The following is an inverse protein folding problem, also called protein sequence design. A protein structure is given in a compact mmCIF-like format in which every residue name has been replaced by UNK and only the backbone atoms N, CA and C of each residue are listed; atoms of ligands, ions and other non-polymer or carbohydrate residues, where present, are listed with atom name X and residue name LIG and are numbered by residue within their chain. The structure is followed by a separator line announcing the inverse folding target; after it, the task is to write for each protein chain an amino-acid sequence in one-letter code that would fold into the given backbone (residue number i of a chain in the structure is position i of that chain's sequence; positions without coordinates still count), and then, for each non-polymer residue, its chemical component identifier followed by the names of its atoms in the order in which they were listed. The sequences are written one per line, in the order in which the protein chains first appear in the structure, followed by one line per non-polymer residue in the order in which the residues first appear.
data_IF_952521222796
#
_entry.id   IF_952521222796
#
_cell.length_a   1.000
_cell.length_b   1.000
_cell.length_c   1.000
_cell.angle_alpha   90.00
_cell.angle_beta   90.00
_cell.angle_gamma   90.00
#
_symmetry.space_group_name_H-M   'P 1'
#
loop_
_entity.id
_entity.type
_entity.pdbx_description
1 polymer ?
#
# COMPACT_ATOMS: atom_id res chain seq x y z
N UNK A 1 8.58 4.89 13.75
CA UNK A 1 7.66 4.85 12.50
C UNK A 1 7.57 3.70 10.99
N UNK A 2 8.38 4.11 10.63
CA UNK A 2 8.69 3.82 9.73
C UNK A 2 9.03 1.44 9.14
N UNK A 3 9.75 1.78 10.74
CA UNK A 3 10.40 0.00 10.95
C UNK A 3 9.60 -0.45 11.65
N UNK A 4 8.24 -0.15 12.37
CA UNK A 4 7.19 -0.85 12.28
C UNK A 4 6.44 -0.93 11.35
N UNK A 5 6.13 -0.01 10.31
CA UNK A 5 5.37 -0.58 9.34
C UNK A 5 6.41 -1.66 8.17
N UNK A 6 7.61 -1.22 7.78
CA UNK A 6 8.46 -2.46 7.39
C UNK A 6 8.45 -4.09 7.97
N UNK A 7 8.47 -4.03 9.37
CA UNK A 7 8.57 -5.12 9.96
C UNK A 7 7.02 -5.76 10.00
N UNK A 8 5.69 -4.94 10.10
CA UNK A 8 4.80 -5.25 9.36
C UNK A 8 4.35 -6.45 8.01
N UNK A 9 4.74 -5.07 7.26
CA UNK A 9 4.86 -5.38 6.04
C UNK A 9 5.58 -6.62 5.24
N UNK A 10 6.57 -7.22 5.84
CA UNK A 10 7.61 -7.90 5.64
C UNK A 10 6.92 -9.62 6.35
N UNK A 11 6.26 -9.08 7.61
CA UNK A 11 5.64 -10.39 8.15
C UNK A 11 4.24 -10.73 7.44
N UNK A 12 3.79 -9.77 6.66
CA UNK A 12 2.44 -10.01 5.93
C UNK A 12 3.13 -11.27 4.80
N UNK A 13 4.50 -10.82 3.68
CA UNK A 13 4.71 -10.84 2.82
C UNK A 13 5.74 -12.20 3.45
N UNK A 14 5.95 -12.66 4.59
CA UNK A 14 6.33 -13.76 4.42
C UNK A 14 5.29 -14.96 4.59
N UNK A 15 4.01 -14.23 5.55
CA UNK A 15 3.14 -15.30 5.41
C UNK A 15 2.43 -15.53 3.98
N UNK A 16 2.66 -14.55 3.15
CA UNK A 16 2.04 -14.66 1.85
C UNK A 16 2.92 -15.91 0.89
N UNK A 17 4.24 -15.76 1.34
CA UNK A 17 5.49 -16.77 0.84
C UNK A 17 5.65 -15.76 -0.17
N UNK A 18 5.73 -14.81 -0.40
CA UNK A 18 6.26 -13.33 -1.47
C UNK A 18 7.23 -13.03 -1.03
N UNK A 19 8.25 -12.81 -2.67
CA UNK A 19 9.08 -11.99 -2.03
C UNK A 19 9.56 -10.86 -1.22
N UNK A 20 10.56 -10.62 -0.28
CA UNK A 20 10.41 -9.68 1.02
C UNK A 20 11.89 -8.98 0.49
N UNK A 21 11.89 -7.51 0.91
CA UNK A 21 12.84 -7.12 0.89
C UNK A 21 14.04 -6.84 2.41
N UNK A 22 15.29 -8.21 2.25
CA UNK A 22 15.88 -8.84 3.35
C UNK A 22 16.10 -7.52 4.46
N UNK A 23 16.32 -6.42 4.03
CA UNK A 23 16.15 -5.08 4.82
C UNK A 23 14.59 -5.09 6.28
N UNK A 24 13.76 -5.30 5.62
CA UNK A 24 12.68 -4.97 5.99
C UNK A 24 12.24 -6.12 6.78
N UNK A 25 12.79 -7.21 6.50
CA UNK A 25 12.68 -8.59 7.64
C UNK A 25 13.39 -8.31 8.39
N UNK A 26 14.36 -7.73 8.67
CA UNK A 26 15.35 -7.05 9.79
C UNK A 26 14.52 -6.10 10.62
N UNK A 27 13.70 -5.41 10.37
CA UNK A 27 12.28 -4.69 11.40
C UNK A 27 11.05 -5.50 12.08
N UNK A 28 11.19 -7.20 11.44
CA UNK A 28 9.82 -7.84 12.03
C UNK A 28 9.86 -7.98 13.51
N UNK A 29 11.65 -7.89 14.19
CA UNK A 29 11.09 -8.21 15.90
C UNK A 29 10.38 -6.56 16.54
N UNK A 30 11.07 -5.25 15.46
CA UNK A 30 10.82 -4.01 16.23
C UNK A 30 9.23 -4.10 16.29
N UNK A 31 8.54 -4.44 14.87
CA UNK A 31 7.06 -4.67 15.01
C UNK A 31 6.46 -5.44 15.96
N UNK A 32 6.77 -6.78 16.46
CA UNK A 32 6.60 -7.61 17.13
C UNK A 32 6.28 -6.84 18.54
N UNK A 33 7.53 -6.14 19.01
CA UNK A 33 7.47 -6.12 20.24
C UNK A 33 6.64 -4.77 20.46
N UNK A 34 6.36 -3.64 19.04
CA UNK A 34 5.76 -2.54 19.17
C UNK A 34 4.10 -3.60 19.89
N UNK A 35 3.92 -4.48 19.21
CA UNK A 35 2.65 -5.23 19.05
C UNK A 35 1.99 -5.50 20.35
N UNK A 36 3.22 -6.18 21.42
CA UNK A 36 3.27 -7.05 22.79
C UNK A 36 3.09 -5.39 23.80
N UNK A 37 4.14 -4.44 23.41
CA UNK A 37 3.95 -3.46 24.45
C UNK A 37 1.89 -2.91 24.25
N UNK A 38 1.51 -2.81 22.93
CA UNK A 38 0.04 -2.75 22.78
C UNK A 38 -0.90 -3.15 23.43
N UNK A 39 -0.41 -4.44 23.80
CA UNK A 39 -1.56 -5.74 24.16
C UNK A 39 -1.70 -6.26 23.06
N UNK A 40 -1.13 -6.59 22.02
CA UNK A 40 -1.85 -7.27 21.16
C UNK A 40 -0.99 -9.16 21.52
N UNK A 41 -1.48 -9.84 22.08
CA UNK A 41 -0.58 -11.12 22.54
C UNK A 41 -0.26 -12.53 21.50
N UNK A 42 -1.10 -12.10 20.27
CA UNK A 42 -1.18 -12.81 19.25
C UNK A 42 -0.97 -13.14 17.49
N UNK A 43 0.17 -11.83 17.58
CA UNK A 43 0.30 -11.29 16.42
C UNK A 43 0.92 -12.58 15.05
N UNK A 44 1.56 -13.46 15.71
CA UNK A 44 1.85 -14.42 15.23
C UNK A 44 1.12 -15.99 14.83
N UNK A 45 -0.06 -15.82 15.62
CA UNK A 45 -1.70 -16.27 14.96
C UNK A 45 -2.02 -15.99 14.52
N UNK A 46 -2.17 -14.86 14.00
CA UNK A 46 -2.90 -13.72 13.43
C UNK A 46 -2.95 -14.36 11.95
N UNK A 47 -4.37 -13.92 11.09
CA UNK A 47 -4.41 -14.39 10.29
C UNK A 47 -4.02 -12.99 9.41
N UNK A 48 -3.89 -13.00 8.31
CA UNK A 48 -3.26 -11.84 6.93
C UNK A 48 -4.56 -10.58 7.19
N UNK A 49 -5.62 -11.10 7.91
CA UNK A 49 -7.00 -10.21 7.40
C UNK A 49 -6.90 -9.41 8.86
N UNK A 50 -6.47 -9.97 10.10
CA UNK A 50 -6.61 -9.02 11.36
C UNK A 50 -5.19 -8.21 11.35
N UNK A 51 -4.02 -8.93 10.82
CA UNK A 51 -2.98 -8.16 10.88
C UNK A 51 -3.30 -6.96 9.70
N UNK A 52 -3.77 -6.72 8.64
CA UNK A 52 -3.89 -5.74 8.49
C UNK A 52 -4.56 -4.35 8.63
N UNK A 53 -5.82 -4.95 9.78
CA UNK A 53 -6.64 -4.15 11.14
C UNK A 53 -5.68 -3.26 11.91
N UNK A 54 -4.72 -4.57 12.65
CA UNK A 54 -3.99 -3.76 13.45
C UNK A 54 -3.15 -3.31 13.19
N UNK A 55 -2.42 -2.73 11.81
CA UNK A 55 -1.99 -1.54 11.42
C UNK A 55 -1.94 -0.67 11.89
N UNK A 56 -3.54 0.00 11.97
CA UNK A 56 -4.01 1.41 11.84
C UNK A 56 -4.02 1.25 13.59
N UNK A 57 -4.12 0.59 14.56
CA UNK A 57 -4.38 0.40 16.15
C UNK A 57 -2.20 0.82 16.06
N UNK A 58 -1.74 0.13 15.86
CA UNK A 58 -0.03 -0.20 15.95
C UNK A 58 0.93 0.75 15.24
N UNK A 59 1.05 0.79 14.32
CA UNK A 59 1.82 1.94 13.24
C UNK A 59 1.27 3.02 13.09
N UNK A 60 -0.32 3.35 13.18
CA UNK A 60 -0.78 4.86 12.63
C UNK A 60 -1.29 5.22 13.87
N UNK A 61 -0.81 5.14 14.95
CA UNK A 61 -1.34 5.48 15.97
C UNK A 61 -0.26 6.53 16.74
N UNK A 62 0.85 6.83 16.52
CA UNK A 62 1.25 8.09 16.77
C UNK A 62 1.36 9.37 15.80
N UNK A 63 1.16 10.56 16.40
CA UNK A 63 0.73 12.08 15.69
C UNK A 63 1.91 12.28 15.17
N UNK A 64 3.22 11.80 15.13
CA UNK A 64 4.70 11.45 14.74
C UNK A 64 4.09 12.44 12.54
N UNK A 65 4.82 13.55 12.27
CA UNK A 65 4.56 13.17 10.60
C UNK A 65 5.66 12.39 10.28
N UNK A 66 5.07 11.48 9.36
CA UNK A 66 5.66 10.26 8.34
C UNK A 66 6.43 11.23 7.19
N UNK A 67 7.18 10.24 7.10
CA UNK A 67 8.29 10.56 5.68
C UNK A 67 7.72 10.30 4.48
N UNK A 68 6.49 9.50 4.36
CA UNK A 68 6.24 9.13 3.26
C UNK A 68 4.64 9.22 3.31
N UNK A 69 3.97 9.17 2.07
CA UNK A 69 2.36 9.45 1.46
C UNK A 69 2.22 8.29 0.81
N UNK A 70 1.55 7.68 0.52
CA UNK A 70 0.48 6.67 -0.48
C UNK A 70 -0.66 5.88 0.36
N UNK A 71 -1.06 5.33 -0.60
CA UNK A 71 -1.93 4.57 0.00
C UNK A 71 -2.05 3.39 0.36
N UNK A 72 -2.50 3.18 1.87
CA UNK A 72 -2.05 2.34 2.91
C UNK A 72 -2.50 0.71 2.40
N UNK A 73 -3.79 0.21 1.76
CA UNK A 73 -3.93 -0.61 0.80
C UNK A 73 -2.95 -1.12 -0.18
N UNK A 74 -2.33 -0.21 -0.75
CA UNK A 74 -1.32 -1.08 -1.88
C UNK A 74 0.20 -0.83 -1.23
N UNK A 75 0.64 -0.80 0.05
CA UNK A 75 1.90 -0.64 0.51
C UNK A 75 2.79 -1.34 0.38
N UNK A 76 2.07 -2.97 0.51
CA UNK A 76 2.97 -4.17 0.33
C UNK A 76 3.32 -5.11 -0.77
N UNK A 77 2.74 -4.22 -1.70
CA UNK A 77 2.25 -4.89 -3.24
C UNK A 77 2.73 -4.32 -3.89
N UNK A 78 2.72 -2.50 -4.09
CA UNK A 78 2.91 -2.04 -5.07
C UNK A 78 4.03 -0.89 -4.50
N UNK A 79 5.23 -0.82 -4.04
CA UNK A 79 5.77 0.09 -3.41
C UNK A 79 6.50 1.35 -4.29
N UNK A 80 5.79 1.63 -5.07
CA UNK A 80 6.34 2.61 -6.43
C UNK A 80 5.09 3.32 -6.10
N UNK A 81 4.04 3.24 -5.38
CA UNK A 81 2.62 4.24 -4.74
C UNK A 81 3.03 4.63 -3.57
N UNK A 82 4.39 4.64 -2.99
CA UNK A 82 4.69 5.28 -1.84
C UNK A 82 5.94 6.37 -1.66
N UNK A 83 5.60 7.39 -1.67
CA UNK A 83 5.95 8.79 -2.25
C UNK A 83 6.45 9.43 -0.92
N UNK A 84 7.84 10.25 -0.66
CA UNK A 84 8.48 11.08 -0.14
C UNK A 84 7.48 12.18 0.56
N UNK A 85 7.17 12.16 1.87
CA UNK A 85 6.11 13.64 2.08
C UNK A 85 6.61 14.88 1.77
N UNK A 86 7.98 15.04 1.36
CA UNK A 86 8.42 15.91 0.91
C UNK A 86 8.24 16.35 -0.67
N UNK A 87 7.95 15.74 -1.29
CA UNK A 87 7.50 15.79 -2.43
C UNK A 87 5.92 16.75 -2.60
N UNK A 88 5.50 17.01 -1.52
CA UNK A 88 3.92 16.91 -1.43
C UNK A 88 3.98 18.38 -0.20
N UNK A 89 5.34 19.08 -0.18
CA UNK A 89 5.26 20.26 0.75
C UNK A 89 4.72 21.70 0.48
N UNK A 90 5.51 21.63 -0.73
CA UNK A 90 4.65 22.89 -1.97
C UNK A 90 3.92 22.53 -2.96
N UNK A 91 2.61 22.69 -2.78
CA UNK A 91 2.35 22.28 -4.05
C UNK A 91 1.75 23.78 -5.20
N UNK A 92 1.82 22.68 -6.59
CA UNK A 92 1.62 23.79 -7.57
C UNK A 92 0.47 23.88 -8.26
N UNK A 93 -0.26 24.59 -8.92
CA UNK A 93 -1.34 24.68 -9.48
C UNK A 93 -0.83 24.58 -10.83
N UNK A 94 -1.51 23.36 -11.65
CA UNK A 94 -1.78 22.90 -13.05
C UNK A 94 -2.65 23.26 -14.08
N UNK A 95 -2.63 23.52 -15.08
CA UNK A 95 -3.91 23.47 -15.96
C UNK A 95 -4.09 22.44 -16.05
N UNK A 96 -5.51 21.44 -16.28
CA UNK A 96 -5.38 20.63 -16.26
C UNK A 96 -7.35 20.43 -16.99
N UNK A 97 -7.10 20.20 -18.37
CA UNK A 97 -8.30 19.99 -18.99
C UNK A 97 -9.02 21.79 -19.26
N UNK A 98 -10.32 21.91 -18.38
CA UNK A 98 -10.79 23.17 -18.66
C UNK A 98 -10.20 24.08 -17.05
N UNK A 99 -9.70 23.23 -16.20
CA UNK A 99 -9.82 23.31 -14.65
C UNK A 99 -8.34 23.70 -14.47
N UNK A 100 -7.82 24.02 -12.88
CA UNK A 100 -6.86 23.97 -12.34
C UNK A 100 -6.79 22.78 -11.23
N UNK A 101 -5.85 22.32 -11.31
CA UNK A 101 -5.67 21.23 -10.41
C UNK A 101 -4.66 21.55 -9.32
N UNK A 102 -4.46 20.47 -7.62
CA UNK A 102 -3.32 21.45 -7.22
C UNK A 102 -2.14 19.99 -7.36
N UNK A 103 -1.17 19.72 -7.90
CA UNK A 103 -0.01 18.79 -8.09
C UNK A 103 0.99 18.95 -6.79
N UNK A 104 1.61 17.83 -6.57
CA UNK A 104 2.51 17.95 -5.86
C UNK A 104 3.72 19.09 -6.37
N UNK A 105 4.92 19.49 -5.58
CA UNK A 105 5.63 20.72 -6.30
C UNK A 105 6.69 19.69 -6.71
N UNK A 106 6.81 18.56 -6.19
CA UNK A 106 7.99 17.67 -6.90
C UNK A 106 7.35 16.28 -7.91
N UNK A 107 5.84 17.01 -8.60
CA UNK A 107 4.75 16.26 -9.07
C UNK A 107 5.96 15.40 -10.58
N UNK A 108 6.80 15.68 -10.89
CA UNK A 108 7.72 15.01 -12.01
C UNK A 108 8.08 13.80 -11.51
N UNK A 109 8.90 13.64 -9.98
CA UNK A 109 9.46 12.78 -9.40
C UNK A 109 8.45 11.53 -9.02
N UNK A 110 7.05 12.10 -9.14
CA UNK A 110 5.80 11.26 -8.54
C UNK A 110 5.58 10.20 -9.36
N UNK A 111 5.49 10.98 -10.65
CA UNK A 111 5.06 10.16 -11.96
C UNK A 111 6.62 9.00 -12.50
N UNK A 112 7.55 9.73 -12.27
CA UNK A 112 8.94 8.69 -12.62
C UNK A 112 9.13 7.54 -11.89
N UNK A 113 8.20 8.13 -10.20
CA UNK A 113 8.16 6.89 -9.58
C UNK A 113 7.30 5.55 -9.67
N UNK A 114 6.35 6.32 -10.35
CA UNK A 114 4.89 5.75 -10.69
C UNK A 114 4.77 4.91 -11.95
N UNK A 115 5.41 5.22 -13.03
CA UNK A 115 5.53 5.12 -14.49
C UNK A 115 6.74 5.00 -15.05
N UNK A 116 7.65 5.67 -14.48
CA UNK A 116 9.24 5.58 -15.30
C UNK A 116 9.08 6.63 -16.15
N UNK A 117 9.12 6.09 -17.72
CA UNK A 117 9.31 6.82 -18.41
C UNK A 117 7.52 7.93 -19.21
N UNK A 118 7.16 8.56 -18.15
CA UNK A 118 5.48 8.74 -18.13
C UNK A 118 5.56 9.93 -19.26
N UNK A 119 6.71 10.42 -19.85
CA UNK A 119 6.41 11.38 -21.03
C UNK A 119 6.04 10.59 -22.34
N UNK A 120 5.98 9.72 -22.05
CA UNK A 120 5.93 8.50 -23.15
C UNK A 120 4.57 7.54 -23.07
N UNK A 121 3.49 8.02 -23.39
CA UNK A 121 2.35 7.01 -22.72
C UNK A 121 2.73 5.89 -24.21
N UNK A 122 2.27 4.76 -23.00
CA UNK A 122 2.04 3.47 -22.94
C UNK A 122 0.63 2.79 -22.87
N UNK A 123 0.06 1.95 -23.86
CA UNK A 123 -1.42 1.76 -23.97
C UNK A 123 -0.99 0.40 -22.98
N UNK A 124 -2.04 1.25 -21.49
CA UNK A 124 -1.60 0.26 -20.57
C UNK A 124 -2.87 -1.25 -20.70
N UNK A 125 -2.59 -2.63 -19.82
CA UNK A 125 -4.22 -3.05 -19.47
C UNK A 125 -4.84 -2.48 -18.58
N UNK A 126 -6.21 -2.96 -18.57
CA UNK A 126 -7.08 -2.36 -17.40
C UNK A 126 -6.77 -3.37 -16.07
N UNK A 127 -6.73 -3.18 -15.17
CA UNK A 127 -6.71 -3.85 -14.29
C UNK A 127 -8.26 -3.80 -13.59
N UNK A 128 -9.14 -3.31 -14.32
CA UNK A 128 -10.65 -3.48 -13.86
C UNK A 128 -10.70 -4.29 -15.43
N UNK A 129 -10.42 -5.46 -15.69
CA UNK A 129 -10.63 -6.26 -16.90
C UNK A 129 -12.12 -6.03 -17.10
N UNK A 130 -12.85 -6.36 -18.40
CA UNK A 130 -14.46 -6.59 -18.53
C UNK A 130 -14.97 -7.57 -18.08
N UNK A 131 -15.87 -7.75 -16.78
CA UNK A 131 -16.25 -8.90 -16.56
C UNK A 131 -17.73 -8.76 -16.82
N UNK A 132 -17.67 -9.51 -17.64
CA UNK A 132 -19.19 -9.98 -18.20
C UNK A 132 -20.31 -10.19 -16.53
N UNK A 133 -20.90 -9.70 -16.49
CA UNK A 133 -22.39 -10.04 -15.10
C UNK A 133 -23.44 -11.09 -16.07
N UNK A 134 -23.53 -11.83 -15.25
CA UNK A 134 -24.64 -13.05 -15.63
C UNK A 134 -25.59 -12.45 -14.36
N UNK A 135 -26.89 -11.93 -14.88
CA UNK A 135 -27.72 -11.60 -14.38
C UNK A 135 -28.75 -12.98 -14.46
N UNK A 136 -29.01 -13.89 -15.36
CA UNK A 136 -30.08 -14.96 -15.42
C UNK A 136 -29.30 -16.28 -14.40
N UNK A 137 -28.16 -16.46 -14.06
CA UNK A 137 -27.44 -17.77 -13.75
C UNK A 137 -26.88 -17.25 -12.25
N UNK A 138 -27.52 -18.19 -11.27
CA UNK A 138 -27.10 -17.73 -9.49
C UNK A 138 -25.65 -18.06 -9.35
N UNK A 139 -24.94 -17.45 -9.19
CA UNK A 139 -23.38 -17.08 -8.40
C UNK A 139 -23.01 -18.56 -7.94
N UNK A 140 -23.64 -19.73 -6.80
CA UNK A 140 -23.68 -21.29 -6.66
C UNK A 140 -23.58 -21.74 -7.46
N UNK A 141 -23.77 -21.69 -8.43
CA UNK A 141 -23.80 -22.38 -9.68
C UNK A 141 -21.99 -22.56 -10.48
N UNK A 142 -21.04 -21.64 -10.08
CA UNK A 142 -20.37 -21.70 -10.62
C UNK A 142 -19.35 -22.10 -9.01
N UNK A 143 -19.55 -22.56 -8.42
CA UNK A 143 -18.69 -22.46 -7.09
C UNK A 143 -18.84 -24.04 -7.00
N UNK A 144 -19.51 -24.98 -7.78
CA UNK A 144 -20.03 -26.51 -7.93
C UNK A 144 -18.49 -27.22 -7.96
N UNK A 145 -17.71 -26.36 -8.66
CA UNK A 145 -16.21 -26.69 -9.23
C UNK A 145 -14.98 -26.47 -8.42
N UNK A 146 -14.96 -25.60 -7.14
CA UNK A 146 -13.84 -25.13 -6.77
C UNK A 146 -14.02 -25.97 -5.31
#
# INVERSE_FOLDING_TARGET
LWRCIHGHDALILQKKGKMINEKYVSFIPEYLDLCKERGIRKVDDLDITWLKEEYLEVCAGEETKTTVVGMTATRCHAPHLMWDREWFEHPVKLPFENTTVNCPGEYEKVLEREYGDWRTPVMGSSEHEMFAVDTETPWKSYLKDL
#
